data_IF_465589576679
#
_entry.id   IF_465589576679
#
_cell.length_a   1.000
_cell.length_b   1.000
_cell.length_c   1.000
_cell.angle_alpha   90.00
_cell.angle_beta   90.00
_cell.angle_gamma   90.00
#
_symmetry.space_group_name_H-M   'P 1'
#
loop_
_entity.id
_entity.type
_entity.pdbx_description
1 polymer ?
#
# COMPACT_ATOMS: atom_id res chain seq x y z
N UNK A 1 43.96 -47.44 -53.93
CA UNK A 1 43.75 -46.56 -54.76
C UNK A 1 42.27 -45.81 -55.07
N UNK A 2 41.88 -44.67 -54.01
CA UNK A 2 41.08 -43.57 -55.15
C UNK A 2 40.69 -42.72 -53.96
N UNK A 3 41.25 -41.87 -53.72
CA UNK A 3 41.16 -39.84 -53.32
C UNK A 3 39.53 -39.93 -54.31
N UNK A 4 38.60 -39.12 -53.80
CA UNK A 4 37.30 -38.05 -54.21
C UNK A 4 36.70 -37.57 -53.17
N UNK A 5 36.19 -36.45 -52.93
CA UNK A 5 36.68 -35.23 -52.40
C UNK A 5 36.09 -34.63 -51.42
N UNK A 6 36.09 -33.58 -51.20
CA UNK A 6 35.67 -32.71 -49.93
C UNK A 6 35.10 -31.74 -50.34
N UNK A 7 33.91 -31.20 -50.59
CA UNK A 7 33.39 -29.89 -50.05
C UNK A 7 32.48 -29.56 -48.62
N UNK A 8 31.92 -28.46 -48.88
CA UNK A 8 32.65 -26.93 -47.58
C UNK A 8 32.18 -27.09 -46.39
N UNK A 9 32.77 -26.00 -45.30
CA UNK A 9 32.64 -25.61 -44.12
C UNK A 9 31.11 -25.38 -44.26
N UNK A 10 30.48 -25.40 -42.83
CA UNK A 10 29.51 -25.02 -42.80
C UNK A 10 29.92 -24.53 -41.20
N UNK A 11 30.12 -22.91 -40.82
CA UNK A 11 30.25 -22.11 -40.12
C UNK A 11 28.17 -22.72 -38.82
N UNK A 12 29.19 -23.19 -37.56
CA UNK A 12 28.07 -23.46 -36.64
C UNK A 12 28.80 -23.37 -35.17
N UNK A 13 28.62 -21.79 -35.05
CA UNK A 13 29.09 -21.27 -33.60
C UNK A 13 28.22 -22.26 -32.62
N UNK A 14 29.24 -22.70 -32.00
CA UNK A 14 28.80 -23.40 -30.78
C UNK A 14 28.00 -21.52 -29.55
N UNK A 15 27.12 -21.71 -29.55
CA UNK A 15 26.05 -21.22 -28.73
C UNK A 15 25.94 -21.74 -27.28
N UNK A 16 26.92 -21.36 -26.44
CA UNK A 16 26.45 -22.24 -24.96
C UNK A 16 25.64 -21.38 -24.37
N UNK A 17 24.68 -22.55 -23.74
CA UNK A 17 23.21 -22.50 -23.02
C UNK A 17 23.56 -21.54 -21.80
N UNK A 18 22.88 -20.33 -22.15
CA UNK A 18 22.72 -19.34 -21.26
C UNK A 18 21.29 -20.02 -20.56
N UNK A 19 21.90 -20.28 -18.99
CA UNK A 19 20.37 -20.17 -18.47
C UNK A 19 19.30 -19.26 -18.25
N UNK A 20 18.90 -19.09 -18.87
CA UNK A 20 17.64 -17.85 -18.81
C UNK A 20 17.19 -17.66 -17.50
N UNK A 21 17.28 -16.17 -16.94
CA UNK A 21 17.34 -16.00 -15.71
C UNK A 21 15.81 -16.04 -15.55
N UNK A 22 15.23 -16.07 -14.39
CA UNK A 22 13.87 -16.50 -14.16
C UNK A 22 13.09 -15.25 -14.57
N UNK A 23 12.27 -15.03 -15.22
CA UNK A 23 10.73 -14.70 -15.68
C UNK A 23 9.74 -14.53 -14.40
N UNK A 24 10.10 -12.67 -14.05
CA UNK A 24 9.28 -12.38 -12.84
C UNK A 24 8.13 -12.38 -12.83
N UNK A 25 7.21 -13.50 -12.42
CA UNK A 25 5.71 -13.21 -12.63
C UNK A 25 4.94 -12.14 -12.94
N UNK A 26 4.23 -11.43 -14.11
CA UNK A 26 3.67 -9.98 -14.21
C UNK A 26 2.77 -9.92 -13.12
N UNK A 27 2.35 -8.70 -12.49
CA UNK A 27 1.46 -8.19 -11.86
C UNK A 27 0.11 -9.09 -11.56
N UNK A 28 0.06 -9.35 -12.77
CA UNK A 28 -1.82 -10.02 -12.93
C UNK A 28 -1.39 -11.45 -12.68
N UNK A 29 -0.17 -12.16 -12.32
CA UNK A 29 0.11 -13.97 -11.91
C UNK A 29 0.05 -13.68 -10.58
N UNK A 30 0.72 -12.51 -10.00
CA UNK A 30 1.19 -12.48 -8.39
C UNK A 30 -0.72 -11.46 -7.85
N UNK A 31 -1.34 -11.13 -9.05
CA UNK A 31 -2.78 -10.55 -8.60
C UNK A 31 -3.66 -12.03 -8.52
N UNK A 32 -3.64 -12.62 -9.39
CA UNK A 32 -4.24 -13.94 -9.38
C UNK A 32 -4.21 -15.30 -8.23
N UNK A 33 -2.84 -15.16 -7.67
CA UNK A 33 -2.01 -15.40 -6.36
C UNK A 33 -2.74 -15.27 -4.85
N UNK A 34 -3.79 -14.29 -4.51
CA UNK A 34 -4.62 -14.59 -3.41
C UNK A 34 -6.01 -15.17 -3.38
N UNK A 35 -5.61 -16.83 -3.59
CA UNK A 35 -6.38 -17.69 -3.23
C UNK A 35 -6.94 -18.10 -1.83
N UNK A 36 -6.62 -17.26 -0.77
CA UNK A 36 -7.46 -16.85 0.56
C UNK A 36 -8.18 -15.69 0.83
N UNK A 37 -8.11 -14.92 -0.33
CA UNK A 37 -9.29 -13.48 -0.51
C UNK A 37 -10.65 -14.06 -0.90
N UNK A 38 -11.01 -14.87 -1.83
CA UNK A 38 -11.78 -15.70 -2.24
C UNK A 38 -12.56 -16.66 -1.71
N UNK A 39 -12.09 -17.36 -0.73
CA UNK A 39 -11.64 -18.68 -0.42
C UNK A 39 -13.00 -18.30 0.88
N UNK A 40 -13.17 -17.16 1.29
CA UNK A 40 -13.59 -17.33 2.33
C UNK A 40 -15.38 -16.60 2.41
N UNK A 41 -16.20 -16.85 3.22
CA UNK A 41 -17.53 -16.55 2.66
C UNK A 41 -17.70 -14.77 3.12
N UNK A 42 -16.52 -14.14 3.92
CA UNK A 42 -16.58 -13.36 4.07
C UNK A 42 -15.74 -12.10 3.39
N UNK A 43 -14.92 -13.24 1.87
CA UNK A 43 -14.03 -12.52 1.15
C UNK A 43 -15.27 -12.66 -0.23
N UNK A 44 -16.05 -13.39 -0.16
CA UNK A 44 -17.12 -13.36 -1.60
C UNK A 44 -17.97 -12.16 -1.67
N UNK A 45 -18.23 -11.73 -0.19
CA UNK A 45 -19.19 -10.59 0.18
C UNK A 45 -18.63 -9.76 -0.34
N UNK A 46 -17.34 -9.19 -0.37
CA UNK A 46 -16.37 -8.04 -0.49
C UNK A 46 -16.46 -7.84 -1.92
N UNK A 47 -16.03 -9.15 -3.23
CA UNK A 47 -15.49 -8.97 -4.14
C UNK A 47 -16.67 -8.96 -4.64
N UNK A 48 -17.91 -9.79 -4.34
CA UNK A 48 -19.44 -9.28 -4.89
C UNK A 48 -19.33 -7.73 -4.92
N UNK A 49 -19.05 -7.10 -4.18
CA UNK A 49 -19.38 -5.58 -3.40
C UNK A 49 -18.55 -4.79 -4.47
N UNK A 50 -17.25 -5.32 -4.71
CA UNK A 50 -16.67 -4.64 -5.24
C UNK A 50 -16.30 -4.33 -7.36
N UNK A 51 -17.23 -5.68 -7.63
CA UNK A 51 -18.01 -6.29 -9.12
C UNK A 51 -19.21 -5.22 -9.24
N UNK A 52 -20.02 -5.55 -8.19
CA UNK A 52 -21.01 -4.49 -8.57
C UNK A 52 -20.74 -2.89 -8.38
N UNK A 53 -19.75 -2.50 -7.87
CA UNK A 53 -18.65 -1.31 -8.06
C UNK A 53 -18.28 -0.93 -9.16
N UNK A 54 -17.79 -2.09 -10.16
CA UNK A 54 -17.23 -1.93 -11.26
C UNK A 54 -18.66 -1.83 -12.24
N UNK A 55 -19.48 -2.62 -12.11
CA UNK A 55 -20.67 -2.21 -12.96
C UNK A 55 -21.84 -0.79 -12.65
N UNK A 56 -21.79 -0.40 -11.54
CA UNK A 56 -22.68 0.52 -11.44
C UNK A 56 -22.24 1.53 -10.40
N UNK A 57 -22.80 2.64 -10.21
CA UNK A 57 -22.76 3.74 -8.99
C UNK A 57 -23.06 3.51 -7.96
N UNK A 58 -22.50 3.89 -6.59
CA UNK A 58 -22.65 3.37 -5.18
C UNK A 58 -23.87 3.57 -5.04
N UNK A 59 -24.73 4.83 -5.48
CA UNK A 59 -25.91 4.42 -4.96
C UNK A 59 -27.00 3.94 -5.90
N UNK A 60 -26.65 2.99 -6.62
CA UNK A 60 -27.95 1.88 -7.16
C UNK A 60 -27.38 1.09 -6.40
N UNK A 61 -26.35 0.35 -5.60
CA UNK A 61 -26.00 -0.90 -5.29
C UNK A 61 -26.96 -1.11 -3.77
N UNK A 62 -28.05 -1.88 -3.74
CA UNK A 62 -28.72 -2.13 -2.79
C UNK A 62 -27.81 -3.52 -1.66
N UNK A 63 -28.20 -3.47 -0.39
CA UNK A 63 -27.79 -4.83 0.22
C UNK A 63 -27.80 -6.06 -0.29
N UNK A 64 -29.26 -6.21 -1.05
CA UNK A 64 -29.83 -7.21 -1.29
C UNK A 64 -29.20 -7.84 -2.99
N UNK A 65 -28.31 -6.79 -3.68
CA UNK A 65 -27.71 -7.34 -4.55
C UNK A 65 -26.37 -7.94 -4.12
N UNK A 66 -26.32 -7.12 -3.24
CA UNK A 66 -24.82 -7.90 -3.15
C UNK A 66 -24.93 -9.08 -2.06
N UNK A 67 -26.03 -9.46 -1.36
CA UNK A 67 -26.20 -11.05 -0.91
C UNK A 67 -26.10 -12.20 -2.12
N UNK A 68 -27.20 -11.12 -3.34
CA UNK A 68 -27.15 -11.79 -3.83
C UNK A 68 -25.95 -12.65 -4.87
N UNK A 69 -25.02 -11.69 -5.20
CA UNK A 69 -24.22 -11.36 -6.42
C UNK A 69 -23.14 -12.17 -5.37
N UNK A 70 -23.16 -12.51 -3.88
CA UNK A 70 -22.13 -13.55 -3.23
C UNK A 70 -22.56 -14.84 -2.89
N UNK A 71 -23.73 -14.90 -3.49
CA UNK A 71 -24.80 -16.24 -3.09
C UNK A 71 -24.68 -16.84 -2.26
N UNK A 72 -25.33 -15.71 -1.33
CA UNK A 72 -25.88 -15.61 0.35
C UNK A 72 -26.83 -15.16 0.81
N UNK A 73 -27.42 -15.36 2.27
CA UNK A 73 -28.69 -14.93 2.14
C UNK A 73 -28.21 -13.36 2.92
N UNK A 74 -29.38 -12.40 2.96
CA UNK A 74 -29.21 -11.17 3.70
C UNK A 74 -28.86 -11.23 5.41
N UNK A 75 -29.50 -12.70 5.88
CA UNK A 75 -29.17 -12.60 6.98
C UNK A 75 -27.23 -12.84 7.17
N UNK A 76 -26.77 -13.69 6.39
CA UNK A 76 -25.17 -13.58 6.50
C UNK A 76 -24.61 -12.73 5.99
N UNK A 77 -25.47 -11.65 5.35
CA UNK A 77 -24.66 -10.70 4.91
C UNK A 77 -24.66 -9.52 6.64
N UNK A 78 -25.66 -9.43 7.02
CA UNK A 78 -25.81 -8.65 8.15
C UNK A 78 -25.04 -9.13 9.07
N UNK A 79 -25.00 -10.69 9.64
CA UNK A 79 -24.36 -11.17 10.34
C UNK A 79 -22.80 -10.40 10.37
N UNK A 80 -22.02 -10.51 8.73
CA UNK A 80 -20.65 -10.12 8.57
C UNK A 80 -20.73 -8.52 8.71
N UNK A 81 -21.13 -7.94 8.09
CA UNK A 81 -21.31 -6.46 7.86
C UNK A 81 -22.58 -6.06 8.16
N UNK A 82 -22.33 -4.72 8.79
CA UNK A 82 -22.91 -3.33 9.88
C UNK A 82 -23.83 -2.26 8.26
N UNK A 83 -23.04 -2.71 7.14
CA UNK A 83 -23.19 -1.35 6.52
C UNK A 83 -22.79 -1.64 4.60
N UNK A 84 -22.66 -0.86 3.75
CA UNK A 84 -21.76 -1.03 2.70
C UNK A 84 -20.92 -0.17 2.94
N UNK A 85 -20.46 0.70 3.94
CA UNK A 85 -19.37 1.27 4.25
C UNK A 85 -18.74 0.43 5.21
N UNK A 86 -18.87 -0.64 5.56
CA UNK A 86 -18.12 -1.65 6.31
C UNK A 86 -17.43 -2.65 5.24
N UNK A 87 -18.32 -3.24 4.33
CA UNK A 87 -17.61 -4.02 3.38
C UNK A 87 -16.32 -3.03 2.65
N UNK A 88 -16.78 -1.67 2.34
CA UNK A 88 -15.76 -1.14 1.63
C UNK A 88 -14.38 -1.03 2.54
N UNK A 89 -14.72 -0.70 4.07
CA UNK A 89 -13.58 -0.36 5.10
C UNK A 89 -12.99 -2.19 5.30
N UNK A 90 -13.51 -2.84 5.05
CA UNK A 90 -13.16 -4.17 4.98
C UNK A 90 -12.17 -4.65 4.25
N UNK A 91 -12.55 -3.86 2.74
CA UNK A 91 -11.55 -4.31 1.38
C UNK A 91 -10.22 -3.19 1.62
N UNK A 92 -10.54 -2.12 1.98
CA UNK A 92 -9.21 -1.27 2.41
C UNK A 92 -8.37 -1.70 3.01
N UNK A 93 -8.72 -2.11 4.17
CA UNK A 93 -8.10 -3.65 5.37
C UNK A 93 -7.32 -4.28 4.69
N UNK A 94 -8.16 -5.21 3.95
CA UNK A 94 -7.28 -6.09 2.89
C UNK A 94 -6.13 -5.99 2.24
N UNK A 95 -6.67 -4.50 1.19
CA UNK A 95 -5.70 -4.08 0.58
C UNK A 95 -4.20 -3.59 1.32
N UNK A 96 -4.75 -3.04 2.65
CA UNK A 96 -3.41 -2.90 3.23
C UNK A 96 -2.69 -3.69 4.02
N UNK A 97 -3.42 -4.79 4.36
CA UNK A 97 -2.85 -5.79 4.89
C UNK A 97 -2.12 -6.95 3.66
N UNK A 98 -2.42 -6.63 2.64
CA UNK A 98 -1.22 -6.96 1.69
C UNK A 98 -0.27 -6.33 1.07
N UNK A 99 -0.56 -5.43 1.63
CA UNK A 99 0.88 -4.34 1.03
C UNK A 99 1.87 -4.48 2.41
N UNK A 100 1.26 -4.54 4.11
CA UNK A 100 1.99 -4.62 5.04
C UNK A 100 2.56 -6.18 4.99
N UNK A 101 1.56 -7.35 4.61
CA UNK A 101 2.57 -8.45 4.50
C UNK A 101 3.75 -8.71 3.63
N UNK A 102 4.15 -8.05 2.34
CA UNK A 102 5.06 -7.78 1.59
C UNK A 102 6.03 -7.57 2.56
N UNK A 103 7.70 -8.01 1.83
CA UNK A 103 8.96 -8.46 2.23
C UNK A 103 8.94 -6.68 2.65
N UNK A 104 9.39 -6.37 3.50
CA UNK A 104 10.07 -4.85 3.76
C UNK A 104 11.44 -4.82 4.59
N UNK A 105 12.00 -6.10 4.84
CA UNK A 105 13.47 -6.20 5.47
C UNK A 105 14.38 -5.60 4.11
N UNK A 106 13.96 -5.55 3.01
CA UNK A 106 15.18 -5.21 2.18
C UNK A 106 15.32 -3.87 2.04
N UNK A 107 14.17 -3.09 3.16
CA UNK A 107 14.41 -1.57 3.24
C UNK A 107 14.87 -0.66 4.17
N UNK A 108 15.59 -1.47 5.19
CA UNK A 108 16.20 -0.83 6.25
C UNK A 108 17.46 0.21 6.18
N UNK A 109 18.29 0.08 4.94
CA UNK A 109 19.46 1.14 4.69
C UNK A 109 18.43 2.04 3.47
N UNK A 110 17.55 2.21 3.26
CA UNK A 110 17.16 3.20 2.21
C UNK A 110 16.29 4.33 2.63
N UNK A 111 16.90 5.58 2.15
CA UNK A 111 16.42 6.92 2.54
C UNK A 111 14.24 7.02 2.70
N UNK A 112 14.36 7.33 3.73
CA UNK A 112 13.07 7.37 4.48
C UNK A 112 11.57 7.54 3.25
N UNK A 113 11.95 8.39 2.19
CA UNK A 113 11.34 8.54 0.84
C UNK A 113 10.77 7.09 -0.07
N UNK A 114 12.01 6.62 -0.65
CA UNK A 114 12.22 5.53 -1.24
C UNK A 114 10.83 4.54 -0.52
N UNK A 115 11.46 4.05 0.68
CA UNK A 115 10.43 3.56 1.70
C UNK A 115 9.21 3.55 1.36
N UNK A 116 8.86 5.04 1.24
CA UNK A 116 7.19 5.73 1.59
C UNK A 116 6.76 5.64 0.07
N UNK A 117 8.34 5.46 -0.86
CA UNK A 117 7.56 5.57 -2.28
C UNK A 117 6.86 3.99 -2.72
N UNK A 118 8.21 2.90 -2.02
CA UNK A 118 7.83 1.51 -2.64
C UNK A 118 6.45 1.02 -1.80
N UNK A 119 5.95 1.26 -0.26
CA UNK A 119 4.43 1.51 -0.09
C UNK A 119 3.57 1.73 -0.69
N UNK A 120 3.90 2.86 -1.27
CA UNK A 120 2.02 3.14 -2.35
C UNK A 120 2.67 2.99 -3.36
N UNK A 121 3.43 2.11 -3.94
CA UNK A 121 3.56 1.62 -5.07
C UNK A 121 3.19 0.26 -4.77
N UNK A 122 3.22 -0.32 -4.25
CA UNK A 122 2.90 -2.14 -3.91
C UNK A 122 1.28 -1.65 -3.53
N UNK A 123 0.68 -0.79 -3.02
CA UNK A 123 -0.26 -0.16 -2.92
C UNK A 123 -1.27 0.21 -4.03
N UNK A 124 -1.07 0.45 -5.28
CA UNK A 124 -1.18 1.31 -6.34
C UNK A 124 -1.37 -0.15 -7.67
N UNK A 125 -0.18 -1.24 -7.15
CA UNK A 125 -0.43 -2.69 -7.56
C UNK A 125 -1.12 -3.31 -7.15
N UNK A 126 -1.55 -3.30 -5.71
CA UNK A 126 -2.79 -4.02 -4.96
C UNK A 126 -4.10 -3.98 -5.44
N UNK A 127 -4.47 -2.35 -5.71
CA UNK A 127 -5.58 -1.79 -6.07
C UNK A 127 -5.76 -2.05 -8.04
N UNK A 128 -4.88 -2.08 -8.30
CA UNK A 128 -5.31 -2.60 -10.16
C UNK A 128 -6.20 -3.33 -10.72
N UNK A 129 -6.40 -4.60 -9.97
CA UNK A 129 -8.12 -4.95 -10.51
C UNK A 129 -9.33 -4.66 -10.60
N UNK A 130 -9.38 -3.50 -9.41
CA UNK A 130 -10.36 -2.45 -8.78
C UNK A 130 -10.39 -1.48 -9.42
N UNK A 131 -9.37 -1.13 -10.55
CA UNK A 131 -9.99 0.41 -11.15
C UNK A 131 -11.21 0.89 -11.03
N UNK A 132 -12.10 0.28 -12.06
CA UNK A 132 -13.14 0.47 -12.42
C UNK A 132 -14.23 0.70 -10.97
N UNK A 133 -13.91 -0.37 -9.95
CA UNK A 133 -14.53 -0.22 -8.67
C UNK A 133 -14.62 1.04 -8.27
N UNK A 134 -12.88 1.45 -8.00
CA UNK A 134 -12.44 2.78 -7.33
C UNK A 134 -12.85 3.69 -8.36
N UNK A 135 -12.58 4.03 -9.40
CA UNK A 135 -13.29 4.98 -10.37
C UNK A 135 -15.08 5.04 -10.25
N UNK A 136 -15.74 4.20 -10.25
CA UNK A 136 -17.37 4.40 -9.99
C UNK A 136 -17.23 4.83 -8.36
N UNK A 137 -16.75 4.62 -7.75
CA UNK A 137 -16.87 5.14 -5.84
C UNK A 137 -15.98 6.56 -5.91
N UNK A 138 -15.04 7.11 -6.84
CA UNK A 138 -14.85 8.22 -6.51
C UNK A 138 -15.79 9.49 -7.16
N UNK A 139 -16.16 9.24 -8.58
CA UNK A 139 -17.60 9.61 -9.26
C UNK A 139 -18.55 9.76 -8.31
N UNK A 140 -19.29 8.58 -7.67
CA UNK A 140 -20.34 8.86 -6.18
C UNK A 140 -20.01 9.85 -5.72
N UNK A 141 -18.73 10.45 -5.27
CA UNK A 141 -18.18 10.50 -3.89
C UNK A 141 -18.24 12.21 -4.58
N UNK A 142 -18.44 12.59 -5.81
CA UNK A 142 -17.96 14.10 -6.29
C UNK A 142 -19.47 14.57 -5.58
N UNK A 143 -20.66 13.96 -5.59
CA UNK A 143 -22.13 14.45 -5.63
C UNK A 143 -22.64 13.87 -4.23
N UNK A 144 -21.80 13.26 -3.32
CA UNK A 144 -22.39 12.56 -1.90
C UNK A 144 -21.43 12.79 -0.79
N UNK A 145 -21.40 13.93 -0.39
CA UNK A 145 -20.56 14.50 0.51
C UNK A 145 -20.35 13.71 1.68
N UNK A 146 -21.12 12.69 2.25
CA UNK A 146 -21.12 11.70 3.51
C UNK A 146 -19.94 10.85 2.86
N UNK A 147 -20.31 10.51 1.72
CA UNK A 147 -19.47 9.19 0.97
C UNK A 147 -17.77 9.89 0.97
N UNK A 148 -18.06 11.05 0.57
CA UNK A 148 -16.40 12.03 0.07
C UNK A 148 -15.79 11.74 1.21
N UNK A 149 -16.52 12.28 2.86
CA UNK A 149 -16.08 12.13 4.24
C UNK A 149 -15.57 10.47 4.69
N UNK A 150 -16.32 9.64 4.22
CA UNK A 150 -16.32 8.25 4.64
C UNK A 150 -14.51 7.59 4.12
N UNK A 151 -14.70 8.48 2.99
CA UNK A 151 -13.53 7.80 2.05
C UNK A 151 -12.56 8.76 2.92
N UNK A 152 -12.35 9.68 2.71
CA UNK A 152 -11.34 10.75 3.52
C UNK A 152 -11.02 9.42 4.70
N UNK A 153 -11.69 9.34 5.56
CA UNK A 153 -11.46 8.69 6.77
C UNK A 153 -10.60 7.65 6.61
N UNK A 154 -11.08 6.59 6.05
CA UNK A 154 -10.50 5.18 5.61
C UNK A 154 -9.16 5.69 4.86
N UNK A 155 -9.15 6.48 3.67
CA UNK A 155 -7.89 6.93 3.36
C UNK A 155 -6.93 7.47 4.40
N UNK A 156 -7.40 8.37 5.79
CA UNK A 156 -6.20 8.61 6.54
C UNK A 156 -6.06 7.43 7.45
N UNK A 157 -6.99 6.80 7.22
CA UNK A 157 -6.63 5.52 8.28
C UNK A 157 -5.50 4.46 7.49
N UNK A 158 -5.69 4.17 6.03
CA UNK A 158 -5.17 3.24 5.30
C UNK A 158 -3.50 4.02 5.65
N UNK A 159 -3.39 5.37 5.07
CA UNK A 159 -2.17 6.51 5.42
C UNK A 159 -1.41 5.96 6.68
N UNK A 160 -2.11 5.96 8.09
CA UNK A 160 -1.37 6.58 8.92
C UNK A 160 -0.47 4.50 8.84
N UNK A 161 -0.97 3.53 8.30
CA UNK A 161 -0.42 2.24 8.12
C UNK A 161 0.72 2.47 7.12
N UNK A 162 0.30 2.71 6.17
CA UNK A 162 1.58 3.08 5.32
C UNK A 162 2.85 3.50 5.72
N UNK A 163 2.51 4.95 6.42
CA UNK A 163 3.69 5.46 7.34
C UNK A 163 4.27 4.62 8.16
N UNK A 164 3.64 3.51 9.09
CA UNK A 164 4.04 3.11 9.62
C UNK A 164 5.23 2.31 9.30
N UNK A 165 4.60 0.99 7.82
CA UNK A 165 5.34 0.68 7.09
C UNK A 165 6.38 1.31 6.49
N UNK A 166 6.80 2.52 6.22
CA UNK A 166 7.99 3.32 5.99
C UNK A 166 8.56 3.45 7.40
N UNK A 167 8.37 3.14 8.38
CA UNK A 167 8.67 3.43 9.57
C UNK A 167 9.14 4.86 10.00
N UNK A 168 7.50 5.62 9.46
CA UNK A 168 7.70 7.41 9.36
C UNK A 168 6.86 7.01 10.80
N UNK A 169 7.29 8.17 12.06
CA UNK A 169 6.46 8.07 13.38
C UNK A 169 4.86 8.90 12.76
N UNK A 170 3.76 7.62 12.82
CA UNK A 170 2.52 8.00 12.45
C UNK A 170 1.79 8.33 13.72
N UNK A 171 1.99 8.14 15.15
CA UNK A 171 1.48 8.50 16.39
C UNK A 171 1.44 9.72 16.30
N UNK A 172 0.28 10.14 17.45
CA UNK A 172 -0.33 11.72 18.12
C UNK A 172 -0.50 12.32 16.86
N UNK A 173 -0.76 13.82 17.38
CA UNK A 173 -1.54 14.67 16.79
C UNK A 173 -0.74 14.92 15.17
N UNK A 174 0.64 15.13 15.58
CA UNK A 174 1.58 14.96 14.05
C UNK A 174 1.33 14.15 12.82
N UNK A 175 1.41 13.15 13.23
CA UNK A 175 1.13 11.79 12.78
C UNK A 175 -0.21 11.60 12.31
N UNK A 176 -1.43 11.64 13.17
CA UNK A 176 -2.69 12.40 12.15
C UNK A 176 -2.72 13.13 11.29
N UNK A 177 -1.84 14.43 11.36
CA UNK A 177 -1.42 15.48 10.34
C UNK A 177 -0.91 15.02 9.18
N UNK A 178 0.51 14.30 9.06
CA UNK A 178 1.21 13.40 7.95
C UNK A 178 -0.03 12.77 7.41
N UNK A 179 -0.87 11.52 8.03
CA UNK A 179 -1.39 11.09 7.51
C UNK A 179 -2.55 11.49 6.47
N UNK A 180 -3.01 12.52 7.23
CA UNK A 180 -4.14 13.51 6.56
C UNK A 180 -3.40 13.92 4.92
N UNK A 181 -2.30 14.69 5.25
CA UNK A 181 -1.35 14.96 4.42
C UNK A 181 -1.16 13.94 3.53
N UNK A 182 -0.68 12.94 3.77
CA UNK A 182 -0.85 11.78 2.69
C UNK A 182 -1.66 10.84 2.27
N UNK A 183 -2.88 11.40 2.63
CA UNK A 183 -4.25 10.99 2.04
C UNK A 183 -4.66 11.55 0.84
N UNK A 184 -3.89 13.04 1.19
CA UNK A 184 -4.44 14.22 0.17
C UNK A 184 -3.37 14.20 -1.44
N UNK A 185 -2.11 13.59 -0.80
CA UNK A 185 -1.31 13.19 -1.78
C UNK A 185 -1.93 11.92 -2.93
N UNK A 186 -2.28 10.68 -1.70
CA UNK A 186 -2.34 9.85 -2.41
C UNK A 186 -3.89 10.12 -3.43
N UNK A 187 -4.91 10.71 -2.83
CA UNK A 187 -5.90 11.36 -3.69
C UNK A 187 -5.38 11.98 -4.73
N UNK A 188 -4.78 12.68 -5.01
CA UNK A 188 -4.31 13.91 -6.00
C UNK A 188 -3.48 12.51 -7.40
N UNK A 189 -2.92 11.15 -6.69
CA UNK A 189 -2.00 10.16 -7.58
C UNK A 189 -3.13 9.69 -7.91
N UNK A 190 -3.93 9.31 -7.16
CA UNK A 190 -5.44 8.22 -7.70
C UNK A 190 -6.07 8.76 -9.14
N UNK A 191 -5.89 9.72 -9.27
CA UNK A 191 -6.26 10.17 -10.66
C UNK A 191 -6.00 9.85 -11.73
N UNK A 192 -4.26 9.58 -11.57
CA UNK A 192 -3.18 9.09 -12.86
C UNK A 192 -3.50 8.03 -12.36
N UNK A 193 -3.42 7.53 -11.68
CA UNK A 193 -3.23 5.79 -11.54
C UNK A 193 -4.74 5.32 -12.28
N UNK A 194 -5.96 5.76 -12.47
CA UNK A 194 -7.19 4.99 -12.79
C UNK A 194 -6.93 5.18 -14.20
N UNK A 195 -5.66 6.48 -15.03
CA UNK A 195 -6.36 6.45 -16.21
C UNK A 195 -4.66 6.23 -17.12
N UNK A 196 -3.85 5.12 -15.70
CA UNK A 196 -2.95 4.48 -16.21
C UNK A 196 -3.10 3.04 -16.36
N UNK A 197 -2.72 2.67 -18.20
CA UNK A 197 -3.04 1.53 -18.18
C UNK A 197 -1.33 0.74 -19.12
N UNK A 198 -0.26 1.72 -18.78
CA UNK A 198 0.86 1.52 -18.76
C UNK A 198 1.50 0.57 -18.24
N UNK A 199 2.15 -0.55 -18.64
CA UNK A 199 2.85 -1.89 -17.74
C UNK A 199 3.90 -1.41 -16.63
N UNK A 200 3.59 -1.92 -15.24
CA UNK A 200 3.82 -1.24 -13.81
C UNK A 200 3.37 -0.01 -13.72
N UNK A 201 2.61 0.96 -14.22
CA UNK A 201 2.40 2.38 -13.86
C UNK A 201 3.41 3.24 -14.17
N UNK A 202 3.54 3.22 -14.89
CA UNK A 202 5.06 4.35 -15.22
C UNK A 202 4.36 5.93 -14.90
N UNK A 203 2.98 6.56 -15.45
CA UNK A 203 2.51 7.48 -15.62
C UNK A 203 2.32 7.93 -13.88
N UNK A 204 1.68 6.82 -13.06
CA UNK A 204 1.55 6.90 -11.48
C UNK A 204 2.73 6.70 -10.89
N UNK A 205 3.88 5.73 -11.19
CA UNK A 205 5.16 6.02 -10.37
C UNK A 205 5.71 7.63 -10.82
N UNK A 206 5.89 8.41 -11.88
CA UNK A 206 6.14 9.39 -12.19
C UNK A 206 5.27 10.44 -11.13
N UNK A 207 4.46 10.55 -11.66
CA UNK A 207 3.39 11.24 -10.65
C UNK A 207 3.85 11.51 -9.04
N UNK A 208 3.95 10.40 -8.70
CA UNK A 208 4.07 9.77 -7.07
C UNK A 208 5.41 10.27 -6.64
N UNK A 209 6.45 10.11 -7.45
CA UNK A 209 7.54 10.61 -7.47
C UNK A 209 7.67 12.38 -7.33
N UNK A 210 7.04 13.03 -8.24
CA UNK A 210 6.98 14.23 -8.01
C UNK A 210 5.75 14.73 -7.10
N UNK A 211 5.25 13.91 -6.73
CA UNK A 211 4.47 13.98 -4.82
C UNK A 211 5.18 14.18 -4.09
N UNK A 212 5.58 12.88 -3.53
CA UNK A 212 6.31 13.30 -2.77
C UNK A 212 7.45 13.92 -2.62
N UNK A 213 8.15 14.17 -3.89
CA UNK A 213 9.05 15.43 -3.73
C UNK A 213 8.63 16.90 -3.56
N UNK A 214 7.95 17.33 -3.62
CA UNK A 214 6.96 18.64 -3.20
C UNK A 214 6.74 18.63 -1.67
N UNK A 215 6.43 17.22 -1.14
CA UNK A 215 6.06 17.25 0.12
C UNK A 215 6.72 17.16 1.07
N UNK A 216 7.56 16.84 0.41
CA UNK A 216 9.41 16.78 1.53
C UNK A 216 9.76 18.23 1.47
N UNK A 217 9.73 19.05 0.21
CA UNK A 217 10.02 20.50 0.49
C UNK A 217 9.34 21.42 1.32
N UNK A 218 8.14 21.02 1.24
CA UNK A 218 7.22 21.62 2.04
C UNK A 218 7.31 21.20 3.35
N UNK A 219 7.52 19.81 3.81
CA UNK A 219 7.59 19.69 5.22
C UNK A 219 9.62 20.01 6.14
N UNK A 220 10.31 19.95 5.27
CA UNK A 220 11.75 21.01 5.24
C UNK A 220 11.55 22.37 5.74
N UNK A 221 10.84 22.84 4.95
CA UNK A 221 10.45 24.31 5.52
C UNK A 221 9.45 24.28 6.55
N UNK A 222 8.50 23.70 6.85
CA UNK A 222 7.71 23.63 8.08
C UNK A 222 8.45 22.92 9.15
N UNK A 223 9.61 22.14 9.44
CA UNK A 223 10.17 21.74 10.50
C UNK A 223 10.82 22.71 10.58
N UNK A 224 11.73 23.48 9.35
CA UNK A 224 12.58 25.03 10.07
C UNK A 224 11.82 25.95 10.73
N UNK A 225 10.47 25.96 10.22
CA UNK A 225 9.61 27.01 10.73
C UNK A 225 9.17 26.80 12.42
N UNK A 226 8.87 25.39 12.42
CA UNK A 226 8.35 24.95 13.83
C UNK A 226 9.47 25.04 14.65
N UNK A 227 10.58 24.65 14.10
CA UNK A 227 12.19 24.57 14.94
C UNK A 227 12.29 26.35 15.44
N UNK A 228 11.42 27.21 14.87
CA UNK A 228 11.69 28.85 15.47
C UNK A 228 10.97 29.32 16.03
N UNK A 229 9.97 28.39 15.86
CA UNK A 229 8.77 28.80 17.30
C UNK A 229 8.63 27.87 18.52
N UNK A 230 9.16 28.96 19.48
CA UNK A 230 9.29 28.26 20.85
C UNK A 230 8.26 27.93 21.40
N UNK A 231 8.05 26.22 21.91
CA UNK A 231 7.08 25.80 22.60
C UNK A 231 7.09 23.82 21.82
N UNK A 232 7.42 24.12 21.10
CA UNK A 232 7.44 22.23 20.11
C UNK A 232 8.53 21.61 20.35
N UNK A 233 10.20 22.14 21.12
CA UNK A 233 11.38 21.43 21.02
C UNK A 233 11.29 21.18 22.71
N UNK A 234 11.69 19.86 22.65
CA UNK A 234 12.25 19.02 23.35
C UNK A 234 11.31 18.41 24.78
N UNK A 235 10.94 17.33 24.67
CA UNK A 235 10.49 16.70 25.81
C UNK A 235 11.92 16.00 26.62
N UNK A 236 12.21 16.85 28.02
CA UNK A 236 13.39 16.19 28.06
C UNK A 236 13.49 15.06 28.10
N UNK A 237 14.19 13.86 27.90
CA UNK A 237 15.15 12.59 28.35
C UNK A 237 15.01 13.04 30.01
N UNK A 238 14.03 12.10 30.34
CA UNK A 238 14.35 11.33 32.22
C UNK A 238 15.73 11.39 32.15
N UNK A 239 16.05 12.04 33.27
CA UNK A 239 17.61 11.96 33.71
C UNK A 239 17.99 10.59 34.25
N UNK A 240 19.03 9.63 33.85
CA UNK A 240 18.80 8.45 34.85
C UNK A 240 19.17 8.80 36.05
N UNK A 241 18.92 8.00 36.73
CA UNK A 241 18.37 8.07 38.35
C UNK A 241 20.11 7.68 38.86
N UNK A 242 21.08 8.21 39.39
CA UNK A 242 22.27 7.65 40.04
C UNK A 242 22.26 6.93 40.82
N UNK A 243 22.41 5.88 40.53
CA UNK A 243 22.26 4.29 41.80
C UNK A 243 23.21 5.25 42.86
N UNK A 244 23.21 5.38 43.88
CA UNK A 244 23.97 5.43 45.17
C UNK A 244 24.50 4.54 45.54
N UNK A 245 26.23 4.48 45.66
CA UNK A 245 26.94 3.50 46.01
C UNK A 245 26.63 2.46 47.21
N UNK A 246 26.44 1.40 46.90
CA UNK A 246 26.61 0.48 47.94
C UNK A 246 28.20 0.19 48.25
N UNK A 247 28.17 0.05 49.96
CA UNK A 247 29.87 -0.05 50.21
C UNK A 247 30.05 -1.62 49.83
N UNK A 248 31.33 -1.11 49.22
CA UNK A 248 32.13 -2.75 48.88
C UNK A 248 32.15 -3.21 50.16
N UNK A 249 32.44 -4.58 50.12
CA UNK A 249 32.46 -5.97 51.12
C UNK A 249 34.31 -5.61 51.01
N UNK A 250 34.77 -5.36 51.88
CA UNK A 250 35.97 -5.87 51.93
C UNK A 250 36.03 -7.44 52.57
N UNK A 251 36.04 -8.04 51.62
CA UNK A 251 37.24 -9.26 51.93
C UNK A 251 38.56 -8.68 51.71
N UNK A 252 39.62 -9.02 52.88
CA UNK A 252 40.65 -9.96 53.38
C UNK A 252 41.36 -9.82 54.71
N UNK A 253 41.79 -10.95 55.44
CA UNK A 253 42.89 -11.75 56.18
C UNK A 253 43.08 -10.66 57.05
N UNK A 254 43.24 -10.53 58.78
CA UNK A 254 43.85 -11.52 59.18
C UNK A 254 43.59 -12.35 60.02
#
# INVERSE_FOLDING_TARGET
MARKPRPPASDDDGFEDIPAAGGGATGQERARKAPGRIGTPRGRMIEAFMELLAEQPWETIGLGDIAARAGVSLAELRGQFGSKLAILAAHIKEIDREVLDGDHDDMTDEPTRERLFDVLMRRFEALSPYKESVRSLLQSARTNPPLALALNNFAVTSMQWMLAAAEIPSSGPTGLLRAQGLALLYANVMSTFLDDDEPGHARTMAALDRALGRGQQISGVFDRVCSLLPGFGRRRRPRPLRSTDLPDGDAVAV
#
